data_IF_967982414636
#
_entry.id   IF_967982414636
#
_cell.length_a   1.000
_cell.length_b   1.000
_cell.length_c   1.000
_cell.angle_alpha   90.00
_cell.angle_beta   90.00
_cell.angle_gamma   90.00
#
_symmetry.space_group_name_H-M   'P 1'
#
loop_
_entity.id
_entity.type
_entity.pdbx_description
1 polymer ?
#
# COMPACT_ATOMS: atom_id res chain seq x y z
N UNK A 1 -25.96 12.90 -0.39
CA UNK A 1 -24.78 11.67 0.47
C UNK A 1 -23.41 12.82 0.55
N UNK A 2 -23.18 13.03 2.31
CA UNK A 2 -21.38 13.98 2.30
C UNK A 2 -20.42 13.23 1.54
N UNK A 3 -20.29 13.54 0.46
CA UNK A 3 -18.78 13.44 -0.35
C UNK A 3 -17.77 13.94 1.06
N UNK A 4 -16.53 12.34 0.90
CA UNK A 4 -15.51 12.71 1.52
C UNK A 4 -14.64 12.06 0.52
N UNK A 5 -13.64 13.21 0.85
CA UNK A 5 -12.74 13.33 -0.20
C UNK A 5 -11.26 12.18 0.31
N UNK A 6 -10.92 11.80 -0.30
CA UNK A 6 -9.56 10.22 0.23
C UNK A 6 -8.54 11.01 -0.24
N UNK A 7 -7.12 11.05 0.25
CA UNK A 7 -5.87 11.75 -0.01
C UNK A 7 -5.02 10.32 0.47
N UNK A 8 -4.00 9.73 -0.63
CA UNK A 8 -2.92 8.95 0.03
C UNK A 8 -1.86 9.45 -0.69
N UNK A 9 -0.74 9.12 -0.12
CA UNK A 9 0.84 9.41 0.14
C UNK A 9 1.11 8.35 -1.08
N UNK A 10 1.28 9.09 -2.31
CA UNK A 10 1.69 8.30 -3.56
C UNK A 10 3.13 8.00 -3.59
N UNK A 11 3.29 6.58 -3.31
CA UNK A 11 4.98 6.32 -2.92
C UNK A 11 5.42 5.77 -4.55
N UNK A 12 6.97 6.49 -4.80
CA UNK A 12 7.40 6.23 -5.62
C UNK A 12 8.17 4.61 -6.23
N UNK A 13 7.50 4.17 -6.69
CA UNK A 13 8.30 2.35 -7.27
C UNK A 13 7.73 1.93 -8.28
N UNK A 14 7.75 0.69 -7.73
CA UNK A 14 6.84 -0.37 -8.97
C UNK A 14 5.92 -1.17 -8.84
N UNK A 15 4.80 -1.03 -9.50
CA UNK A 15 3.41 -1.74 -9.15
C UNK A 15 3.70 -3.13 -9.31
N UNK A 16 3.88 -3.83 -8.18
CA UNK A 16 3.50 -5.18 -7.71
C UNK A 16 2.30 -5.56 -7.33
N UNK A 17 1.80 -6.77 -7.96
CA UNK A 17 0.59 -7.70 -7.66
C UNK A 17 1.15 -9.33 -7.29
N UNK A 18 -0.17 -9.37 -6.32
CA UNK A 18 0.48 -10.72 -5.99
C UNK A 18 -1.09 -11.81 -5.49
N UNK A 19 -1.09 -12.67 -5.69
CA UNK A 19 -2.44 -13.43 -5.39
C UNK A 19 -2.42 -14.81 -5.67
N UNK A 20 -1.12 -15.01 -4.18
CA UNK A 20 -0.92 -16.11 -3.95
C UNK A 20 -0.07 -17.23 -4.74
N UNK A 21 0.65 -18.56 -4.37
CA UNK A 21 1.20 -19.26 -5.11
C UNK A 21 0.55 -19.76 -6.32
N UNK A 22 -0.56 -20.26 -6.20
CA UNK A 22 -1.04 -20.55 -7.99
C UNK A 22 -2.16 -19.48 -8.62
N UNK A 23 -2.03 -18.31 -7.75
CA UNK A 23 -2.37 -17.01 -8.35
C UNK A 23 -1.11 -16.40 -9.20
N UNK A 24 0.05 -16.33 -8.73
CA UNK A 24 0.80 -15.47 -8.88
C UNK A 24 1.31 -14.27 -8.86
N UNK A 25 2.48 -14.10 -9.35
CA UNK A 25 3.19 -12.61 -8.92
C UNK A 25 3.17 -12.04 -10.24
N UNK A 26 3.02 -10.71 -10.15
CA UNK A 26 3.12 -9.51 -11.69
C UNK A 26 3.37 -8.25 -11.09
N UNK A 27 4.07 -7.94 -12.21
CA UNK A 27 4.07 -6.33 -12.12
C UNK A 27 3.41 -6.09 -13.52
N UNK A 28 3.73 -4.20 -13.66
CA UNK A 28 2.71 -3.89 -14.67
C UNK A 28 2.94 -4.37 -15.89
N UNK A 29 1.80 -4.88 -16.53
CA UNK A 29 1.86 -5.76 -17.19
C UNK A 29 3.06 -6.90 -18.24
N UNK A 30 3.31 -7.61 -17.06
CA UNK A 30 4.57 -8.50 -17.43
C UNK A 30 4.54 -9.66 -15.72
N UNK A 31 4.94 -11.01 -16.21
CA UNK A 31 5.14 -11.74 -14.74
C UNK A 31 6.32 -12.42 -15.60
N UNK A 32 7.16 -13.04 -14.28
CA UNK A 32 8.15 -13.71 -14.71
C UNK A 32 9.50 -13.25 -14.96
N UNK A 33 9.52 -11.91 -14.08
CA UNK A 33 10.77 -11.37 -14.53
C UNK A 33 11.48 -10.53 -13.43
N UNK A 34 12.32 -9.67 -13.20
CA UNK A 34 13.34 -9.45 -12.15
C UNK A 34 12.03 -8.47 -11.11
N UNK A 35 11.12 -7.41 -11.64
CA UNK A 35 10.23 -6.88 -10.85
C UNK A 35 9.55 -7.74 -9.89
N UNK A 36 8.92 -9.01 -10.28
CA UNK A 36 8.09 -10.06 -9.72
C UNK A 36 8.80 -10.73 -8.83
N UNK A 37 10.34 -11.26 -8.47
CA UNK A 37 10.98 -11.65 -7.94
C UNK A 37 11.36 -10.78 -6.85
N UNK A 38 12.06 -10.08 -7.32
CA UNK A 38 12.09 -8.89 -5.96
C UNK A 38 10.65 -8.59 -5.18
N UNK A 39 9.72 -8.72 -6.06
CA UNK A 39 8.55 -8.49 -5.36
C UNK A 39 7.91 -9.63 -4.41
N UNK A 40 8.33 -10.51 -4.85
CA UNK A 40 8.35 -11.76 -4.01
C UNK A 40 8.90 -11.71 -2.77
N UNK A 41 10.56 -11.70 -2.77
CA UNK A 41 11.30 -11.55 -1.79
C UNK A 41 11.07 -10.42 -0.89
N UNK A 42 11.18 -9.12 -1.10
CA UNK A 42 10.34 -8.30 -0.36
C UNK A 42 8.92 -8.95 0.37
N UNK A 43 7.92 -8.97 0.04
CA UNK A 43 6.89 -9.94 0.63
C UNK A 43 6.98 -10.89 1.91
N UNK A 44 8.54 -11.50 1.61
CA UNK A 44 8.85 -12.55 2.35
C UNK A 44 9.42 -12.03 3.61
N UNK A 45 10.32 -10.86 3.14
CA UNK A 45 10.59 -10.11 4.16
C UNK A 45 9.64 -9.44 4.74
N UNK A 46 8.94 -8.95 4.34
CA UNK A 46 7.86 -7.97 5.49
C UNK A 46 7.11 -9.38 6.33
N UNK A 47 6.79 -10.52 5.91
CA UNK A 47 6.15 -11.70 6.63
C UNK A 47 7.50 -12.25 7.86
N UNK A 48 8.49 -12.35 7.30
CA UNK A 48 9.72 -11.96 8.30
C UNK A 48 9.48 -10.76 9.52
N UNK A 49 9.93 -9.92 9.37
CA UNK A 49 9.54 -8.60 10.28
C UNK A 49 8.49 -8.90 10.69
N UNK A 50 7.55 -8.93 10.61
CA UNK A 50 6.16 -8.50 11.13
C UNK A 50 6.02 -10.10 11.72
N UNK A 51 5.97 -11.42 11.83
CA UNK A 51 5.49 -12.67 12.26
C UNK A 51 7.16 -13.29 12.77
N UNK A 52 8.53 -13.16 12.72
CA UNK A 52 9.39 -13.57 12.87
C UNK A 52 9.33 -15.00 12.63
N UNK A 53 9.26 -16.41 13.49
CA UNK A 53 9.75 -17.35 13.28
C UNK A 53 8.27 -17.93 13.05
N UNK A 54 7.02 -17.21 12.63
CA UNK A 54 5.77 -17.69 12.07
C UNK A 54 6.09 -17.68 10.95
N UNK A 55 6.71 -16.48 10.58
CA UNK A 55 6.26 -16.15 9.07
C UNK A 55 6.02 -17.13 7.95
N UNK A 56 7.04 -18.14 7.86
CA UNK A 56 6.43 -19.13 7.05
C UNK A 56 5.02 -20.17 6.74
N UNK A 57 4.77 -19.78 8.17
CA UNK A 57 3.26 -20.44 8.24
C UNK A 57 2.01 -19.13 8.10
N UNK A 58 2.29 -18.22 8.63
CA UNK A 58 1.33 -17.28 8.29
C UNK A 58 1.45 -16.63 6.87
N UNK A 59 2.26 -17.01 6.47
CA UNK A 59 2.25 -16.42 4.52
C UNK A 59 2.11 -17.70 3.82
N UNK A 60 2.01 -18.68 4.56
CA UNK A 60 1.41 -19.84 4.04
C UNK A 60 -0.84 -19.91 4.01
N UNK A 61 -0.66 -19.31 5.17
CA UNK A 61 -2.28 -18.95 5.78
C UNK A 61 -2.83 -17.36 4.60
N UNK A 62 -1.51 -16.68 4.59
CA UNK A 62 -2.05 -15.43 3.63
C UNK A 62 -2.20 -16.21 2.25
N UNK A 63 -1.25 -16.83 1.66
CA UNK A 63 -1.43 -17.87 0.44
C UNK A 63 -2.71 -18.19 0.29
N UNK A 64 -3.09 -19.21 0.67
CA UNK A 64 -4.37 -19.71 1.31
C UNK A 64 -5.63 -19.12 0.85
N UNK A 65 -5.83 -17.90 1.96
CA UNK A 65 -6.14 -16.59 1.64
C UNK A 65 -6.53 -16.10 0.49
N UNK A 66 -5.65 -15.58 -0.06
CA UNK A 66 -5.88 -14.97 -1.33
C UNK A 66 -6.27 -16.16 -2.33
N UNK A 67 -6.15 -17.37 -2.30
CA UNK A 67 -6.18 -17.81 -3.67
C UNK A 67 -7.93 -18.66 -3.28
N UNK A 68 -8.39 -19.05 -2.02
CA UNK A 68 -9.28 -19.52 -1.62
C UNK A 68 -10.86 -18.54 -2.24
N UNK A 69 -10.28 -16.75 -1.83
CA UNK A 69 -10.95 -15.49 -1.62
C UNK A 69 -10.46 -15.19 -3.01
N UNK A 70 -9.95 -15.90 -3.64
CA UNK A 70 -9.78 -15.28 -5.54
C UNK A 70 -9.17 -13.61 -5.14
N UNK A 71 -8.15 -13.58 -4.60
CA UNK A 71 -7.50 -11.97 -3.42
C UNK A 71 -6.55 -11.67 -4.57
N UNK A 72 -6.71 -10.84 -5.12
CA UNK A 72 -4.91 -10.05 -5.74
C UNK A 72 -4.66 -8.85 -4.68
N UNK A 73 -3.68 -8.82 -4.28
CA UNK A 73 -2.87 -7.16 -3.35
C UNK A 73 -2.13 -6.79 -4.30
N UNK A 74 -2.55 -5.43 -4.62
CA UNK A 74 -1.47 -4.75 -4.97
C UNK A 74 -0.85 -3.60 -4.20
N UNK A 75 0.52 -3.83 -4.48
CA UNK A 75 1.39 -2.89 -4.14
C UNK A 75 2.28 -1.73 -4.84
N UNK A 76 2.90 -0.74 -4.44
CA UNK A 76 3.83 -0.13 -4.66
C UNK A 76 5.07 -0.84 -3.94
N UNK A 77 5.68 -1.15 -4.72
CA UNK A 77 7.40 -2.11 -4.27
C UNK A 77 8.77 -1.22 -4.88
N UNK A 78 9.28 -0.27 -3.60
CA UNK A 78 9.77 0.75 -3.36
C UNK A 78 11.37 -0.16 -2.58
N UNK A 79 12.20 0.09 -4.21
CA UNK A 79 14.06 -0.21 -3.75
C UNK A 79 14.99 0.04 -4.47
N UNK A 80 15.39 0.09 -4.19
CA UNK A 80 16.77 0.48 -5.21
C UNK A 80 16.88 -0.57 -6.16
N UNK A 81 16.95 -1.70 -5.89
CA UNK A 81 16.91 -2.70 -7.02
C UNK A 81 16.52 -2.67 -8.40
N UNK A 82 15.32 -2.06 -8.74
CA UNK A 82 14.85 -1.61 -9.73
C UNK A 82 15.16 -0.42 -10.43
N UNK A 83 15.73 0.41 -9.58
CA UNK A 83 15.92 1.48 -10.05
C UNK A 83 15.46 2.69 -9.49
N UNK A 84 16.14 4.01 -9.26
CA UNK A 84 15.63 5.14 -8.72
C UNK A 84 14.23 5.42 -9.00
N UNK A 85 13.07 5.35 -8.58
CA UNK A 85 11.72 6.31 -9.02
C UNK A 85 11.30 7.53 -8.57
N UNK A 86 12.78 8.19 -7.96
CA UNK A 86 12.41 9.71 -7.66
C UNK A 86 13.87 9.85 -6.27
N UNK A 87 13.84 9.96 -5.28
CA UNK A 87 14.93 9.81 -4.28
C UNK A 87 15.29 8.35 -4.24
N UNK A 88 16.42 8.02 -4.27
CA UNK A 88 16.82 6.70 -3.88
C UNK A 88 16.34 6.02 -2.12
N UNK A 89 15.81 4.60 -2.36
CA UNK A 89 14.94 4.36 -1.05
C UNK A 89 16.33 3.93 0.11
N UNK A 90 16.40 3.90 1.26
CA UNK A 90 16.98 3.75 2.53
C UNK A 90 16.70 2.42 2.69
N UNK A 91 15.78 1.75 2.58
CA UNK A 91 15.63 0.94 2.65
C UNK A 91 14.33 -0.07 1.68
N UNK A 92 14.58 -1.51 1.12
CA UNK A 92 13.00 -1.99 0.29
C UNK A 92 12.13 -1.90 1.02
N UNK A 93 10.70 -1.47 0.60
CA UNK A 93 9.61 -1.90 0.77
C UNK A 93 8.55 -2.07 0.12
N UNK A 94 7.34 -2.41 0.50
CA UNK A 94 6.33 -2.62 0.06
C UNK A 94 5.11 -1.65 0.76
N UNK A 95 4.14 -1.27 0.10
CA UNK A 95 3.16 -0.54 0.55
C UNK A 95 1.86 -0.84 0.10
N UNK A 96 0.80 -1.96 0.71
CA UNK A 96 -0.21 -2.20 0.39
C UNK A 96 -1.10 -0.93 -0.04
N UNK A 97 -1.40 -0.50 -1.46
CA UNK A 97 -2.28 0.41 -2.20
C UNK A 97 -3.73 -0.24 -2.95
N UNK A 98 -3.86 -1.59 -2.91
CA UNK A 98 -5.23 -2.12 -3.14
C UNK A 98 -5.30 -3.91 -2.73
N UNK A 99 -6.49 -3.89 -2.62
CA UNK A 99 -7.11 -4.89 -2.49
C UNK A 99 -8.49 -5.65 -3.35
N UNK A 100 -8.16 -6.29 -4.44
CA UNK A 100 -9.35 -6.65 -5.30
C UNK A 100 -9.84 -7.98 -5.21
N UNK A 101 -10.63 -8.20 -5.30
CA UNK A 101 -11.32 -9.23 -4.99
C UNK A 101 -12.25 -10.02 -6.79
N UNK A 102 -11.71 -10.52 -7.01
CA UNK A 102 -12.08 -11.34 -8.66
C UNK A 102 -13.86 -12.14 -8.41
N UNK A 103 -14.35 -12.43 -7.08
CA UNK A 103 -15.17 -13.22 -7.40
C UNK A 103 -15.33 -14.05 -8.55
N UNK A 104 -16.93 -14.18 -8.98
CA UNK A 104 -17.57 -14.47 -10.17
C UNK A 104 -18.11 -13.22 -11.19
N UNK A 105 -17.55 -11.96 -11.23
CA UNK A 105 -18.13 -11.04 -11.88
C UNK A 105 -16.94 -10.12 -11.97
N UNK A 106 -17.10 -8.92 -11.71
CA UNK A 106 -16.90 -7.72 -12.28
C UNK A 106 -16.06 -7.62 -10.56
N UNK A 107 -14.23 -7.54 -10.71
CA UNK A 107 -13.79 -7.58 -9.96
C UNK A 107 -14.15 -6.12 -8.67
N UNK A 108 -14.03 -6.65 -7.41
CA UNK A 108 -14.43 -5.30 -6.35
C UNK A 108 -13.23 -5.07 -5.95
N UNK A 109 -13.12 -3.74 -5.55
CA UNK A 109 -12.08 -3.11 -5.03
C UNK A 109 -12.39 -3.29 -3.36
N UNK A 110 -11.29 -3.72 -2.50
CA UNK A 110 -11.90 -3.22 -0.87
C UNK A 110 -12.02 -1.49 -0.85
N UNK A 111 -12.70 -0.98 0.15
CA UNK A 111 -12.89 -0.05 0.53
C UNK A 111 -11.60 0.47 1.52
N UNK A 112 -11.62 1.69 2.05
CA UNK A 112 -10.20 1.78 2.33
C UNK A 112 -10.37 1.29 3.94
N UNK A 113 -11.42 1.46 4.89
CA UNK A 113 -11.50 0.64 5.77
C UNK A 113 -11.13 -0.87 5.75
N UNK A 114 -11.35 -1.84 5.07
CA UNK A 114 -11.57 -3.30 4.51
C UNK A 114 -10.37 -3.52 4.12
N UNK A 115 -9.24 -2.45 3.78
CA UNK A 115 -8.10 -2.25 3.20
C UNK A 115 -7.51 -2.45 4.01
N UNK A 116 -7.55 -1.19 5.37
CA UNK A 116 -6.58 -1.17 6.78
C UNK A 116 -7.29 -2.38 7.62
N UNK A 117 -8.18 -3.05 7.67
CA UNK A 117 -8.68 -3.93 8.25
C UNK A 117 -7.46 -5.28 7.93
N UNK A 118 -7.93 -5.39 6.56
CA UNK A 118 -7.09 -6.44 5.80
C UNK A 118 -5.55 -6.72 5.89
N UNK A 119 -5.00 -5.48 5.84
CA UNK A 119 -3.35 -5.27 5.93
C UNK A 119 -3.02 -5.60 7.42
N UNK A 120 -3.52 -5.01 8.56
CA UNK A 120 -4.16 -4.94 10.05
C UNK A 120 -4.06 -6.26 9.94
N UNK A 121 -4.67 -7.26 10.04
CA UNK A 121 -4.63 -8.59 10.10
C UNK A 121 -3.72 -9.49 9.83
N UNK A 122 -3.03 -9.08 8.67
CA UNK A 122 -1.89 -9.73 8.08
C UNK A 122 -0.32 -9.25 8.53
N UNK A 123 -0.20 -7.67 9.27
CA UNK A 123 0.47 -6.93 10.03
C UNK A 123 1.72 -6.84 8.49
N UNK A 124 0.52 -5.95 7.56
CA UNK A 124 1.48 -5.68 6.34
C UNK A 124 1.10 -4.20 5.88
N UNK A 125 2.16 -3.46 5.57
CA UNK A 125 2.49 -2.12 5.62
C UNK A 125 0.73 -1.25 4.99
N UNK A 126 0.12 -0.61 5.47
CA UNK A 126 -0.87 0.50 5.16
C UNK A 126 -0.54 1.42 4.43
N UNK A 127 -1.30 2.22 3.68
CA UNK A 127 -0.56 3.83 3.12
C UNK A 127 -0.83 4.53 3.84
N UNK A 128 -0.68 5.92 4.23
CA UNK A 128 -1.24 6.93 5.01
C UNK A 128 -2.36 7.54 3.82
N UNK A 129 -3.03 7.44 4.80
CA UNK A 129 -4.94 8.17 4.64
C UNK A 129 -5.22 9.43 5.07
N UNK A 130 -5.60 10.11 4.50
CA UNK A 130 -5.81 11.46 4.85
C UNK A 130 -7.44 11.60 4.43
N UNK A 131 -8.48 12.14 5.53
CA UNK A 131 -9.91 11.95 4.79
C UNK A 131 -10.56 13.13 5.21
N UNK A 132 -10.97 14.15 4.26
CA UNK A 132 -11.96 15.33 4.22
C UNK A 132 -13.07 14.73 4.20
N UNK A 133 -14.35 15.67 5.20
CA UNK A 133 -15.23 14.83 5.66
C UNK A 133 -16.24 16.40 5.12
N UNK A 134 -15.43 17.44 5.22
CA UNK A 134 -15.94 18.95 5.17
C UNK A 134 -15.34 19.57 3.66
N UNK A 135 -16.37 20.93 3.59
CA UNK A 135 -15.75 21.71 2.11
C UNK A 135 -14.80 22.17 2.60
N UNK A 136 -14.90 22.67 3.90
CA UNK A 136 -13.75 23.51 4.22
C UNK A 136 -12.12 23.10 4.41
N UNK A 137 -12.36 21.47 5.01
CA UNK A 137 -11.21 20.80 5.14
C UNK A 137 -10.28 20.30 3.89
N UNK A 138 -11.21 20.04 3.12
CA UNK A 138 -11.37 19.79 1.56
C UNK A 138 -10.30 20.81 1.20
N UNK A 139 -11.02 22.02 1.13
CA UNK A 139 -10.81 23.47 0.52
C UNK A 139 -9.38 23.74 1.36
N UNK A 140 -9.21 23.26 2.29
CA UNK A 140 -7.68 23.64 3.21
C UNK A 140 -7.01 22.63 2.49
N UNK A 141 -7.23 21.37 2.41
CA UNK A 141 -6.29 20.86 1.52
C UNK A 141 -5.47 21.41 0.22
N UNK A 142 -6.63 21.50 -0.99
CA UNK A 142 -6.25 21.96 -1.99
C UNK A 142 -5.12 23.67 -1.85
N UNK A 143 -5.61 24.17 -1.06
CA UNK A 143 -5.09 25.36 -0.73
C UNK A 143 -3.19 25.13 0.13
N UNK A 144 -3.37 24.16 0.76
CA UNK A 144 -1.96 23.67 1.12
C UNK A 144 -1.04 23.40 0.58
N UNK A 145 -1.67 22.19 -0.79
CA UNK A 145 -0.83 20.92 -0.97
C UNK A 145 -0.52 22.42 -2.19
N UNK A 146 -0.98 22.92 -3.12
CA UNK A 146 -1.00 24.23 -4.09
C UNK A 146 0.30 24.80 -3.40
N UNK A 147 -0.01 25.44 -2.79
CA UNK A 147 1.24 26.32 -1.97
C UNK A 147 2.39 25.66 -1.35
N UNK A 148 2.92 24.43 -1.16
CA UNK A 148 3.95 23.75 -0.58
C UNK A 148 4.82 23.35 -1.30
N UNK A 149 4.25 23.45 -2.95
CA UNK A 149 5.06 22.88 -3.94
C UNK A 149 6.21 21.35 -3.72
N UNK A 150 5.70 20.29 -3.23
CA UNK A 150 6.32 19.64 -2.48
C UNK A 150 7.78 19.55 -3.10
N UNK A 151 8.70 19.66 -2.88
CA UNK A 151 10.28 18.99 -3.32
C UNK A 151 11.04 17.74 -2.67
N UNK A 152 11.37 16.72 -3.49
CA UNK A 152 12.25 15.63 -2.51
C UNK A 152 11.37 14.74 -1.30
N UNK A 153 11.48 14.79 -0.30
CA UNK A 153 10.53 13.87 0.53
C UNK A 153 8.80 14.38 1.37
N UNK A 154 7.87 13.68 0.86
CA UNK A 154 6.88 14.01 1.32
C UNK A 154 6.50 14.62 2.93
N UNK A 155 7.39 14.82 3.74
CA UNK A 155 7.33 15.20 5.03
C UNK A 155 6.69 16.37 5.28
N UNK A 156 7.06 17.60 4.77
CA UNK A 156 6.47 18.78 5.08
C UNK A 156 5.02 18.98 4.31
N UNK A 157 4.40 18.06 3.48
CA UNK A 157 3.22 17.89 3.42
C UNK A 157 2.23 16.86 3.93
N UNK A 158 3.06 15.86 4.30
CA UNK A 158 2.40 14.69 5.53
C UNK A 158 1.60 15.02 6.47
N UNK A 159 2.68 16.01 7.44
CA UNK A 159 2.77 17.07 8.33
C UNK A 159 1.77 18.21 8.50
N UNK A 160 1.59 18.55 7.42
CA UNK A 160 0.17 19.44 6.91
C UNK A 160 -1.03 19.02 6.62
N UNK A 161 -0.93 17.64 6.12
CA UNK A 161 -2.00 17.36 5.79
C UNK A 161 -3.04 16.22 7.18
N UNK A 162 -1.60 16.01 8.03
CA UNK A 162 -2.45 15.40 9.25
C UNK A 162 -2.52 16.69 10.36
N UNK A 163 -2.56 17.89 9.99
CA UNK A 163 -3.13 18.79 10.44
C UNK A 163 -4.68 18.85 10.25
N UNK A 164 -4.45 18.52 8.69
CA UNK A 164 -6.42 19.77 8.00
C UNK A 164 -7.32 18.81 8.13
N UNK A 165 -6.71 17.51 7.96
CA UNK A 165 -7.39 16.45 7.83
C UNK A 165 -8.79 15.79 8.78
N UNK A 166 -9.94 15.81 8.28
CA UNK A 166 -10.84 15.20 9.51
C UNK A 166 -10.42 14.00 10.09
N UNK A 167 -9.96 13.14 9.49
CA UNK A 167 -9.57 11.86 10.13
C UNK A 167 -7.84 11.43 9.52
N UNK A 168 -7.11 11.36 9.86
CA UNK A 168 -5.51 10.84 9.34
C UNK A 168 -4.99 9.43 10.11
N UNK A 169 -5.27 8.28 9.07
CA UNK A 169 -4.51 7.02 9.37
C UNK A 169 -2.87 6.85 9.12
N UNK A 170 -2.24 7.18 9.70
CA UNK A 170 -0.74 6.77 9.43
C UNK A 170 -0.36 5.79 8.88
N UNK A 171 0.59 5.53 7.89
CA UNK A 171 1.16 4.38 7.45
C UNK A 171 1.52 3.16 8.76
N UNK A 172 1.06 2.11 8.27
CA UNK A 172 1.07 0.92 9.31
C UNK A 172 2.76 0.55 9.69
N UNK A 173 3.34 1.13 11.19
CA UNK A 173 4.52 1.21 11.57
C UNK A 173 5.01 -0.22 11.09
N UNK A 174 6.57 -0.16 10.74
CA UNK A 174 6.97 -1.13 10.86
C UNK A 174 7.26 -1.30 12.61
N UNK A 175 6.85 -3.01 13.00
CA UNK A 175 7.32 -3.35 14.03
C UNK A 175 8.51 -3.72 14.50
N UNK A 176 9.30 -2.53 15.07
CA UNK A 176 11.17 -2.75 15.19
C UNK A 176 11.03 -4.04 16.36
#
# INVERSE_FOLDING_TARGET
GLATMEVTLKHSGSLFMYAGNRGGAYSKNSFGNIYTAVGIFVLGRLFREAWGREAPKMQAEFNDCLEKNRISVSMELVTAVLGDHGQRPKDDYAVITAVTEFGHGKPQFYSTPELIKFCRAWRLPTNHVWLFSTRKSATSFFVAYDALCEEGTATPVCKVLGKIADISVPEGQRIM
#
